data_IF_950400232060
#
_entry.id   IF_950400232060
#
_cell.length_a   1.000
_cell.length_b   1.000
_cell.length_c   1.000
_cell.angle_alpha   90.00
_cell.angle_beta   90.00
_cell.angle_gamma   90.00
#
_symmetry.space_group_name_H-M   'P 1'
#
loop_
_entity.id
_entity.type
_entity.pdbx_description
1 polymer ?
#
# COMPACT_ATOMS: atom_id res chain seq x y z
N UNK A 1 63.21 43.41 -40.38
CA UNK A 1 63.47 43.02 -42.10
C UNK A 1 62.07 42.60 -42.20
N UNK A 2 61.17 42.55 -43.54
CA UNK A 2 60.70 41.75 -44.17
C UNK A 2 61.14 41.57 -44.80
N UNK A 3 61.58 40.07 -45.86
CA UNK A 3 60.62 39.33 -46.82
C UNK A 3 60.52 38.09 -46.56
N UNK A 4 59.45 37.45 -47.55
CA UNK A 4 58.01 37.63 -48.29
C UNK A 4 58.28 36.54 -49.51
N UNK A 5 56.94 35.59 -49.51
CA UNK A 5 56.19 35.50 -50.71
C UNK A 5 57.13 34.38 -51.45
N UNK A 6 56.87 33.20 -51.64
CA UNK A 6 55.71 32.34 -52.61
C UNK A 6 56.29 30.99 -53.28
N UNK A 7 54.65 30.54 -53.91
CA UNK A 7 53.48 30.60 -54.23
C UNK A 7 52.75 29.23 -55.43
N UNK A 8 52.10 28.70 -54.70
CA UNK A 8 51.41 27.68 -55.56
C UNK A 8 51.37 26.64 -55.29
N UNK A 9 50.85 25.17 -55.60
CA UNK A 9 49.66 25.24 -55.97
C UNK A 9 48.79 24.47 -57.12
N UNK A 10 47.67 23.46 -56.02
CA UNK A 10 46.55 22.94 -56.68
C UNK A 10 46.79 21.67 -57.92
N UNK A 11 45.94 20.62 -57.05
CA UNK A 11 44.68 19.42 -57.86
C UNK A 11 45.32 18.63 -58.74
N UNK A 12 44.96 17.45 -58.67
CA UNK A 12 43.93 17.08 -59.20
C UNK A 12 44.07 16.04 -60.80
N UNK A 13 44.24 14.66 -60.74
CA UNK A 13 42.67 13.79 -61.24
C UNK A 13 43.20 12.57 -60.69
N UNK A 14 42.15 11.91 -60.89
CA UNK A 14 41.80 10.28 -60.85
C UNK A 14 42.37 9.47 -61.69
N UNK A 15 42.88 8.27 -61.69
CA UNK A 15 42.97 6.94 -61.53
C UNK A 15 42.43 6.08 -60.52
N UNK A 16 41.87 5.03 -60.22
CA UNK A 16 40.68 4.46 -61.03
C UNK A 16 40.90 3.41 -61.36
N UNK A 17 40.04 2.33 -60.69
CA UNK A 17 40.07 0.85 -61.43
C UNK A 17 41.16 -0.29 -60.80
N UNK A 18 41.20 -0.91 -59.60
CA UNK A 18 41.88 -2.01 -59.52
C UNK A 18 40.72 -3.05 -58.91
N UNK A 19 40.36 -3.69 -59.48
CA UNK A 19 39.13 -4.86 -59.52
C UNK A 19 38.66 -5.95 -58.93
N UNK A 20 38.48 -6.10 -57.68
CA UNK A 20 37.18 -6.90 -57.27
C UNK A 20 37.76 -8.82 -57.78
N UNK A 21 37.55 -9.36 -56.05
CA UNK A 21 38.36 -10.65 -56.21
C UNK A 21 38.28 -10.97 -54.45
N UNK A 22 37.07 -10.49 -53.47
CA UNK A 22 36.88 -10.85 -52.29
C UNK A 22 35.72 -10.80 -51.99
N UNK A 23 34.66 -10.77 -52.52
CA UNK A 23 32.86 -10.73 -52.43
C UNK A 23 32.11 -11.84 -51.80
N UNK A 24 32.71 -13.46 -52.43
CA UNK A 24 31.62 -14.18 -52.29
C UNK A 24 31.61 -15.07 -50.92
N UNK A 25 32.20 -15.25 -49.96
CA UNK A 25 32.71 -16.19 -48.78
C UNK A 25 32.61 -15.61 -47.33
N UNK A 26 32.19 -13.97 -47.91
CA UNK A 26 31.62 -13.18 -46.44
C UNK A 26 30.33 -13.48 -46.48
N UNK A 27 29.39 -13.87 -47.49
CA UNK A 27 28.05 -13.97 -47.59
C UNK A 27 27.25 -15.18 -46.52
N UNK A 28 28.29 -16.32 -46.97
CA UNK A 28 27.67 -17.33 -46.50
C UNK A 28 27.86 -18.42 -44.88
N UNK A 29 28.64 -17.14 -44.49
CA UNK A 29 28.83 -17.05 -42.71
C UNK A 29 27.80 -16.80 -41.60
N UNK A 30 26.77 -15.96 -42.41
CA UNK A 30 25.83 -14.99 -41.52
C UNK A 30 24.15 -15.60 -41.75
N UNK A 31 24.46 -17.28 -42.45
CA UNK A 31 23.01 -18.01 -42.47
C UNK A 31 22.54 -18.61 -41.53
N UNK A 32 23.82 -18.67 -40.44
CA UNK A 32 23.31 -20.05 -39.48
C UNK A 32 23.81 -19.52 -37.80
N UNK A 33 24.09 -17.67 -37.49
CA UNK A 33 23.40 -17.56 -36.45
C UNK A 33 22.16 -17.42 -35.79
N UNK A 34 21.63 -18.33 -34.46
CA UNK A 34 20.62 -18.63 -33.70
C UNK A 34 20.15 -16.85 -34.05
N UNK A 35 18.85 -16.65 -34.45
CA UNK A 35 18.15 -15.44 -33.74
C UNK A 35 17.96 -15.45 -32.71
N UNK A 36 18.28 -14.69 -31.98
CA UNK A 36 17.99 -14.33 -30.39
C UNK A 36 16.58 -14.20 -30.08
N UNK A 37 15.59 -14.94 -29.54
CA UNK A 37 14.42 -14.39 -29.40
C UNK A 37 14.19 -12.92 -28.96
N UNK A 38 13.33 -12.03 -28.89
CA UNK A 38 13.51 -10.95 -28.27
C UNK A 38 12.85 -11.29 -26.77
N UNK A 39 13.76 -11.23 -26.00
CA UNK A 39 13.72 -11.67 -24.49
C UNK A 39 11.94 -10.88 -24.09
N UNK A 40 11.11 -11.41 -23.74
CA UNK A 40 9.77 -10.60 -22.97
C UNK A 40 9.96 -10.24 -22.26
N UNK A 41 9.16 -8.67 -21.88
CA UNK A 41 9.90 -8.12 -20.51
C UNK A 41 9.50 -8.73 -19.50
N UNK A 42 10.54 -9.08 -18.78
CA UNK A 42 10.13 -9.18 -17.28
C UNK A 42 9.29 -8.61 -16.94
N UNK A 43 7.99 -9.22 -15.84
CA UNK A 43 7.25 -8.63 -15.18
C UNK A 43 7.62 -7.53 -14.38
N UNK A 44 7.26 -6.93 -14.66
CA UNK A 44 7.60 -5.72 -13.47
C UNK A 44 7.21 -5.85 -12.39
N UNK A 45 8.25 -6.38 -11.59
CA UNK A 45 8.33 -6.52 -9.87
C UNK A 45 6.87 -5.32 -9.33
N UNK A 46 5.84 -5.04 -8.55
CA UNK A 46 5.18 -4.53 -8.17
C UNK A 46 6.03 -4.33 -6.92
N UNK A 47 7.00 -3.35 -6.95
CA UNK A 47 7.89 -3.09 -5.53
C UNK A 47 6.75 -2.20 -4.78
N UNK A 48 5.94 -2.30 -3.50
CA UNK A 48 4.82 -1.69 -2.99
C UNK A 48 5.48 -0.18 -2.97
N UNK A 49 5.11 0.46 -3.32
CA UNK A 49 5.21 2.18 -3.45
C UNK A 49 5.93 2.43 -2.44
N UNK A 50 6.92 2.69 -2.48
CA UNK A 50 7.84 3.44 -1.33
C UNK A 50 7.30 4.81 -1.43
N UNK A 51 6.90 5.22 -0.46
CA UNK A 51 6.04 6.51 0.00
C UNK A 51 7.41 7.52 -0.06
N UNK A 52 7.64 8.06 -1.45
CA UNK A 52 8.93 8.82 -1.45
C UNK A 52 9.40 9.45 -0.40
N UNK A 53 10.50 9.86 -0.23
CA UNK A 53 11.07 10.85 0.90
C UNK A 53 10.91 12.25 0.32
N UNK A 54 10.46 12.23 -0.81
CA UNK A 54 9.96 13.66 -0.93
C UNK A 54 8.88 13.91 -0.97
N UNK A 55 7.83 12.66 -0.91
CA UNK A 55 6.43 12.78 -0.34
C UNK A 55 6.04 12.60 1.15
N UNK A 56 6.99 12.41 1.92
CA UNK A 56 6.71 12.68 3.52
C UNK A 56 6.99 13.87 4.35
N UNK A 57 7.92 14.09 3.73
CA UNK A 57 8.17 15.87 3.88
C UNK A 57 6.66 16.79 3.65
N UNK A 58 6.20 17.19 2.45
CA UNK A 58 4.51 17.92 2.33
C UNK A 58 3.83 17.63 3.26
N UNK A 59 3.35 15.84 3.31
CA UNK A 59 2.62 15.18 4.60
C UNK A 59 2.61 15.69 5.68
N UNK A 60 4.00 15.28 6.28
CA UNK A 60 3.93 15.53 7.86
C UNK A 60 3.88 16.92 8.11
N UNK A 61 4.23 17.90 7.25
CA UNK A 61 4.04 19.11 7.47
C UNK A 61 2.58 19.87 7.89
N UNK A 62 2.06 19.17 6.51
CA UNK A 62 0.01 19.46 6.51
C UNK A 62 -0.35 18.69 7.56
N UNK A 63 0.03 17.55 7.95
CA UNK A 63 -0.72 17.36 9.15
C UNK A 63 -0.41 17.69 10.28
N UNK A 64 1.05 18.17 10.85
CA UNK A 64 0.77 19.52 11.60
C UNK A 64 0.46 20.77 11.75
N UNK A 65 0.32 21.00 10.77
CA UNK A 65 -0.76 22.46 10.40
C UNK A 65 -1.95 22.20 10.85
N UNK A 66 -2.34 21.60 10.14
CA UNK A 66 -4.02 20.87 10.64
C UNK A 66 -4.18 20.76 11.88
N UNK A 67 -3.28 19.98 12.57
CA UNK A 67 -4.01 19.85 14.14
C UNK A 67 -3.31 21.16 14.75
N UNK A 68 -2.34 22.12 14.57
CA UNK A 68 -2.09 23.26 15.20
C UNK A 68 -3.07 24.24 14.97
N UNK A 69 -3.42 24.73 13.33
CA UNK A 69 -5.10 25.09 12.54
C UNK A 69 -6.05 24.92 13.88
N UNK A 70 -6.74 23.72 13.93
CA UNK A 70 -7.95 23.71 14.55
C UNK A 70 -8.10 23.71 16.23
N UNK A 71 -6.49 23.65 16.77
CA UNK A 71 -6.44 24.44 17.97
C UNK A 71 -6.15 25.95 18.18
N UNK A 72 -6.09 26.25 17.17
CA UNK A 72 -5.71 27.65 16.79
C UNK A 72 -7.13 29.04 17.10
N UNK A 73 -6.96 30.12 17.44
CA UNK A 73 -7.87 30.94 17.56
C UNK A 73 -7.49 32.11 17.73
N UNK A 74 -8.32 33.07 18.27
CA UNK A 74 -8.31 34.72 18.82
C UNK A 74 -6.96 34.54 19.88
N UNK A 75 -6.02 35.99 19.39
CA UNK A 75 -4.81 35.93 20.72
C UNK A 75 -4.16 34.44 20.75
N UNK A 76 -3.98 33.99 19.73
CA UNK A 76 -2.56 32.59 19.75
C UNK A 76 -2.43 31.84 18.39
N UNK A 77 -2.64 33.20 16.94
CA UNK A 77 -2.67 33.06 15.60
C UNK A 77 -0.95 33.39 15.35
N UNK A 78 -0.18 33.13 16.93
CA UNK A 78 1.30 33.24 16.62
C UNK A 78 2.00 31.55 16.48
N UNK A 79 1.08 31.05 16.73
CA UNK A 79 1.17 29.62 16.27
C UNK A 79 1.40 28.84 15.13
N UNK A 80 0.80 29.90 14.26
CA UNK A 80 0.41 29.69 12.70
C UNK A 80 1.92 30.12 11.75
N UNK A 81 2.43 31.06 12.32
CA UNK A 81 3.13 31.99 11.80
C UNK A 81 4.34 30.84 10.85
N UNK A 82 4.63 29.46 11.99
CA UNK A 82 6.22 28.69 11.49
C UNK A 82 5.71 28.15 10.10
N UNK A 83 3.86 27.84 9.98
CA UNK A 83 3.24 27.39 8.79
C UNK A 83 2.91 28.24 7.98
N UNK A 84 2.49 29.39 7.89
CA UNK A 84 2.16 30.47 6.81
C UNK A 84 3.35 31.27 6.10
N UNK A 85 4.39 31.66 7.35
CA UNK A 85 5.10 32.83 7.09
C UNK A 85 4.73 34.03 7.14
N UNK A 86 3.47 34.12 7.95
CA UNK A 86 3.07 35.08 8.01
C UNK A 86 2.12 35.16 9.42
N UNK A 87 1.42 36.33 9.71
CA UNK A 87 0.31 36.10 10.27
C UNK A 87 -1.23 36.33 10.28
N UNK A 88 -2.23 35.21 10.68
CA UNK A 88 -3.42 35.56 10.29
C UNK A 88 -4.17 36.22 11.61
N UNK A 89 -5.47 36.20 11.03
CA UNK A 89 -6.43 36.52 12.03
C UNK A 89 -7.37 36.00 12.11
N UNK A 90 -7.66 35.15 13.60
CA UNK A 90 -8.70 33.93 13.79
C UNK A 90 -10.06 34.41 14.56
N UNK A 91 -11.46 33.88 14.26
CA UNK A 91 -12.19 34.58 15.12
C UNK A 91 -12.82 33.43 15.75
N UNK A 92 -12.21 32.54 16.10
CA UNK A 92 -12.70 31.39 16.90
C UNK A 92 -12.07 31.31 18.26
N UNK A 93 -12.68 30.90 19.03
CA UNK A 93 -12.21 30.96 20.46
C UNK A 93 -10.87 29.97 20.79
N UNK A 94 -9.88 30.30 21.03
CA UNK A 94 -8.68 29.44 21.49
C UNK A 94 -8.54 27.69 21.65
N UNK A 95 -8.87 26.89 21.44
CA UNK A 95 -9.23 25.72 21.93
C UNK A 95 -10.26 25.67 22.38
N UNK A 96 -11.29 25.78 21.22
CA UNK A 96 -12.36 25.38 21.09
C UNK A 96 -12.95 24.03 20.35
N UNK A 97 -12.34 23.96 19.03
CA UNK A 97 -11.81 22.99 18.57
C UNK A 97 -10.45 22.35 18.93
N UNK A 98 -10.16 21.22 18.73
CA UNK A 98 -8.54 20.58 18.66
C UNK A 98 -9.03 18.97 17.85
N UNK A 99 -7.47 18.62 17.09
CA UNK A 99 -8.06 17.32 16.46
C UNK A 99 -7.31 16.05 17.69
N UNK A 100 -8.39 15.21 17.99
CA UNK A 100 -7.27 14.04 18.81
C UNK A 100 -6.46 13.19 17.97
N UNK A 101 -6.75 12.85 16.54
CA UNK A 101 -5.25 12.32 15.90
C UNK A 101 -5.82 12.87 14.51
N UNK A 102 -5.00 12.87 13.69
CA UNK A 102 -4.93 13.36 12.06
C UNK A 102 -4.18 12.43 11.19
N UNK A 103 -4.83 12.03 10.15
CA UNK A 103 -3.68 10.98 9.01
C UNK A 103 -4.25 12.32 7.57
N UNK A 104 -3.01 11.68 7.14
CA UNK A 104 -3.37 12.06 5.01
C UNK A 104 -3.18 11.15 4.40
N UNK A 105 -4.39 11.62 3.92
CA UNK A 105 -5.24 10.98 3.18
C UNK A 105 -5.29 11.22 2.02
N UNK A 106 -5.04 12.18 1.39
CA UNK A 106 -4.61 12.08 -0.19
C UNK A 106 -3.33 13.16 -0.48
N UNK A 107 -2.23 13.13 -1.58
CA UNK A 107 -1.06 13.89 -1.57
C UNK A 107 -1.64 14.30 -3.21
N UNK A 108 -1.37 15.14 -3.48
CA UNK A 108 -0.85 15.23 -4.80
C UNK A 108 -0.14 16.54 -5.49
N UNK A 109 0.99 16.20 -6.11
CA UNK A 109 2.06 17.19 -6.72
C UNK A 109 1.14 18.23 -7.73
N UNK A 110 0.86 19.38 -7.14
CA UNK A 110 -0.20 20.00 -8.79
C UNK A 110 0.97 21.09 -9.14
N UNK A 111 1.93 21.29 -8.74
CA UNK A 111 3.48 21.96 -9.95
C UNK A 111 4.57 21.44 -9.10
N UNK A 112 5.89 21.47 -9.88
CA UNK A 112 6.98 21.60 -9.16
C UNK A 112 7.29 22.45 -7.95
N UNK A 113 7.24 21.53 -6.72
CA UNK A 113 7.30 21.93 -5.41
C UNK A 113 6.65 22.30 -4.80
N UNK A 114 5.52 22.41 -5.17
CA UNK A 114 3.86 22.78 -5.00
C UNK A 114 2.83 21.31 -4.78
N UNK A 115 2.27 21.20 -3.59
CA UNK A 115 1.76 20.53 -3.35
C UNK A 115 0.34 20.34 -2.65
N UNK A 116 -0.87 19.85 -3.04
CA UNK A 116 -1.96 19.93 -2.48
C UNK A 116 -2.24 18.24 -1.91
N UNK A 117 -2.34 18.73 -0.16
CA UNK A 117 -2.40 17.71 0.71
C UNK A 117 -4.17 17.24 1.22
N UNK A 118 -4.54 16.29 1.41
CA UNK A 118 -5.90 16.30 2.22
C UNK A 118 -5.38 15.56 3.77
N UNK A 119 -5.80 16.21 4.68
CA UNK A 119 -5.73 15.47 6.11
C UNK A 119 -6.97 15.29 6.54
N UNK A 120 -6.93 13.73 7.07
CA UNK A 120 -8.51 13.99 7.60
C UNK A 120 -7.89 14.36 9.49
N UNK A 121 -8.92 14.61 10.13
CA UNK A 121 -8.97 14.79 11.40
C UNK A 121 -10.21 14.29 12.37
N UNK A 122 -9.75 13.92 13.21
CA UNK A 122 -10.99 13.33 14.18
C UNK A 122 -10.58 14.61 15.29
N UNK A 123 -12.11 15.49 14.95
CA UNK A 123 -12.35 16.82 15.72
C UNK A 123 -13.13 16.22 16.91
N UNK A 124 -12.35 17.04 18.35
CA UNK A 124 -13.18 17.29 18.81
C UNK A 124 -13.41 18.76 19.71
N UNK A 125 -14.68 19.17 20.43
CA UNK A 125 -14.61 20.29 20.87
C UNK A 125 -13.83 20.84 22.35
N UNK A 126 -13.74 21.94 22.71
CA UNK A 126 -13.10 21.99 24.67
C UNK A 126 -13.77 20.81 25.33
N UNK A 127 -14.65 20.39 25.25
CA UNK A 127 -15.80 19.81 25.80
C UNK A 127 -15.36 18.53 26.14
N UNK A 128 -14.58 18.23 24.87
CA UNK A 128 -14.46 16.05 24.83
C UNK A 128 -15.44 15.88 24.20
N UNK A 129 -16.27 16.47 23.69
CA UNK A 129 -17.25 16.22 22.65
C UNK A 129 -17.14 15.77 21.02
N UNK A 130 -17.48 14.66 20.57
CA UNK A 130 -17.01 14.35 19.73
C UNK A 130 -17.79 15.16 18.36
N UNK A 131 -17.30 15.29 17.46
CA UNK A 131 -17.45 16.11 16.20
C UNK A 131 -17.79 14.91 15.11
N UNK A 132 -16.66 13.71 15.40
CA UNK A 132 -16.07 13.32 13.50
C UNK A 132 -15.13 13.40 13.31
N UNK A 133 -14.99 12.65 12.49
CA UNK A 133 -13.81 13.04 11.03
C UNK A 133 -14.03 14.03 9.79
N UNK A 134 -13.81 15.49 10.05
CA UNK A 134 -13.43 15.80 9.33
C UNK A 134 -12.20 16.10 8.19
N UNK A 135 -12.48 16.54 7.33
CA UNK A 135 -11.33 16.67 6.01
C UNK A 135 -10.87 18.42 5.53
N UNK A 136 -9.25 17.94 6.01
CA UNK A 136 -8.56 19.60 5.57
C UNK A 136 -7.87 19.45 4.37
N UNK A 137 -8.07 20.48 3.60
CA UNK A 137 -7.15 20.52 2.08
C UNK A 137 -5.98 21.42 2.19
N UNK A 138 -4.92 21.99 2.02
CA UNK A 138 -3.95 22.41 2.12
C UNK A 138 -3.07 22.48 0.84
N UNK A 139 -3.02 23.67 0.33
CA UNK A 139 -1.54 24.11 -0.08
C UNK A 139 -0.05 23.92 0.33
N UNK A 140 0.75 23.36 0.16
CA UNK A 140 2.23 23.32 0.82
C UNK A 140 3.20 23.45 -0.47
N UNK A 141 4.19 24.43 -0.40
CA UNK A 141 5.02 24.61 -1.19
C UNK A 141 6.69 24.42 -0.50
N UNK A 142 6.77 23.54 -1.14
CA UNK A 142 8.59 23.18 -0.67
C UNK A 142 9.30 23.80 -1.18
N UNK A 143 10.71 24.13 -0.66
CA UNK A 143 11.76 24.77 -1.08
C UNK A 143 12.62 23.81 -1.46
N UNK A 144 13.72 23.45 -2.47
CA UNK A 144 14.92 23.02 -2.35
C UNK A 144 16.27 23.21 -1.81
N UNK A 145 16.95 22.75 -1.35
CA UNK A 145 18.74 23.23 -0.82
C UNK A 145 19.43 23.13 -2.48
N UNK A 146 19.72 24.21 -3.04
CA UNK A 146 20.07 24.16 -3.97
C UNK A 146 21.55 23.57 -3.72
N UNK A 147 22.52 22.61 -3.55
CA UNK A 147 23.16 22.08 -3.24
C UNK A 147 23.24 20.62 -3.88
N UNK A 148 24.76 20.54 -4.45
CA UNK A 148 24.85 19.93 -5.79
C UNK A 148 25.05 18.13 -5.41
N UNK A 149 24.43 17.63 -6.15
CA UNK A 149 24.42 15.96 -6.10
C UNK A 149 23.51 15.18 -5.40
N UNK A 150 22.99 14.18 -5.39
CA UNK A 150 22.04 13.09 -4.72
C UNK A 150 20.78 14.11 -4.25
N UNK A 151 19.68 13.39 -3.67
CA UNK A 151 18.39 13.48 -3.82
C UNK A 151 18.33 15.18 -2.70
N UNK A 152 18.80 15.81 -2.90
CA UNK A 152 18.19 16.94 -1.75
C UNK A 152 16.90 16.67 -1.05
N UNK A 153 16.59 16.87 0.19
CA UNK A 153 15.50 17.46 1.12
C UNK A 153 15.24 18.06 0.75
N UNK A 154 14.25 18.60 1.11
CA UNK A 154 13.39 20.08 0.61
C UNK A 154 13.94 20.96 2.14
N UNK A 155 14.61 22.04 1.72
CA UNK A 155 15.14 23.44 2.79
C UNK A 155 14.11 23.82 3.89
N UNK A 156 12.87 23.75 3.37
CA UNK A 156 11.79 24.21 3.93
C UNK A 156 10.53 24.20 3.73
N UNK A 157 9.58 24.49 4.22
CA UNK A 157 8.14 24.23 3.62
C UNK A 157 7.66 25.41 4.35
N UNK A 158 6.44 25.95 3.10
CA UNK A 158 5.30 26.92 3.86
C UNK A 158 3.99 26.47 2.97
N UNK A 159 3.05 27.06 4.10
CA UNK A 159 1.64 26.58 3.47
C UNK A 159 0.85 27.84 2.86
N UNK A 160 0.75 27.66 1.49
CA UNK A 160 0.56 28.73 1.00
C UNK A 160 -1.39 29.44 1.59
N UNK A 161 -2.13 28.89 1.92
CA UNK A 161 -3.59 29.24 2.95
C UNK A 161 -3.63 28.27 4.21
N UNK A 162 -4.70 29.34 4.65
CA UNK A 162 -5.14 28.12 5.72
C UNK A 162 -6.21 26.80 5.45
N UNK A 163 -5.69 25.96 6.19
CA UNK A 163 -7.00 24.63 5.63
C UNK A 163 -8.10 24.93 5.34
N UNK A 164 -8.64 24.35 4.16
CA UNK A 164 -9.82 24.32 3.31
C UNK A 164 -10.75 23.14 3.90
N UNK A 165 -12.18 23.06 4.80
CA UNK A 165 -12.53 22.31 4.77
C UNK A 165 -13.17 21.97 3.35
N UNK A 166 -13.04 20.33 3.21
CA UNK A 166 -13.39 19.69 2.12
C UNK A 166 -14.37 18.38 2.78
N UNK A 167 -15.04 17.68 1.63
CA UNK A 167 -15.73 16.24 1.85
C UNK A 167 -14.84 15.15 2.09
N UNK A 168 -15.21 14.18 2.69
CA UNK A 168 -14.25 12.78 2.71
C UNK A 168 -14.57 12.29 1.13
N UNK A 169 -13.17 11.35 1.45
CA UNK A 169 -12.98 10.59 -0.10
C UNK A 169 -14.43 9.89 -0.25
N UNK A 170 -14.52 9.45 -1.68
CA UNK A 170 -15.74 8.71 -2.27
C UNK A 170 -15.68 7.24 -1.57
N UNK A 171 -16.55 6.87 -1.22
CA UNK A 171 -17.03 5.31 -0.57
C UNK A 171 -16.99 4.46 -1.67
N UNK A 172 -16.36 3.53 -1.81
CA UNK A 172 -16.64 2.38 -2.98
C UNK A 172 -17.61 1.34 -2.61
N UNK A 173 -18.33 0.84 -3.48
CA UNK A 173 -18.95 0.01 -3.00
C UNK A 173 -17.69 -1.60 -3.24
N UNK A 174 -17.68 -2.26 -2.17
CA UNK A 174 -16.74 -3.39 -2.48
C UNK A 174 -16.82 -4.49 -3.35
N UNK A 175 -15.71 -4.96 -3.96
CA UNK A 175 -15.71 -6.06 -4.97
C UNK A 175 -16.33 -7.32 -4.07
N UNK A 176 -17.55 -7.88 -5.18
CA UNK A 176 -17.43 -9.55 -4.44
C UNK A 176 -16.55 -10.74 -4.03
N UNK A 177 -16.94 -11.44 -2.89
CA UNK A 177 -15.67 -12.19 -2.52
C UNK A 177 -16.19 -13.38 -3.03
N UNK A 178 -14.65 -14.66 -3.31
CA UNK A 178 -14.75 -15.94 -3.71
C UNK A 178 -15.96 -16.58 -2.71
N UNK A 179 -15.74 -16.25 -1.70
CA UNK A 179 -16.39 -17.49 -0.69
C UNK A 179 -17.69 -17.54 -0.63
N UNK A 180 -18.36 -18.20 -1.51
CA UNK A 180 -19.90 -18.59 -1.99
C UNK A 180 -20.59 -19.71 -1.08
N UNK A 181 -19.85 -20.66 -0.92
CA UNK A 181 -20.62 -21.90 -0.09
C UNK A 181 -20.43 -21.00 1.54
N UNK A 182 -21.27 -21.25 2.47
CA UNK A 182 -21.72 -21.09 3.49
C UNK A 182 -21.44 -22.60 3.79
N UNK A 183 -20.89 -22.79 5.24
CA UNK A 183 -20.74 -23.99 5.81
C UNK A 183 -21.35 -24.12 7.69
N UNK A 184 -22.61 -24.30 7.09
CA UNK A 184 -23.31 -24.31 8.54
C UNK A 184 -22.81 -25.13 9.68
N UNK A 185 -22.58 -26.10 9.19
CA UNK A 185 -22.15 -27.22 9.96
C UNK A 185 -20.81 -27.03 10.49
N UNK A 186 -20.13 -26.49 11.52
CA UNK A 186 -18.58 -26.41 12.55
C UNK A 186 -18.22 -27.70 13.03
N UNK A 187 -18.67 -28.56 12.42
CA UNK A 187 -18.42 -30.44 12.67
C UNK A 187 -17.91 -30.45 11.01
N UNK A 188 -18.01 -29.99 9.61
CA UNK A 188 -17.17 -29.75 8.84
C UNK A 188 -15.63 -29.65 8.87
N UNK A 189 -14.48 -30.53 8.52
CA UNK A 189 -12.85 -30.52 8.46
C UNK A 189 -12.67 -29.39 8.49
N UNK A 190 -12.91 -28.40 6.90
CA UNK A 190 -12.50 -27.18 6.92
C UNK A 190 -13.55 -26.13 7.80
N UNK A 191 -14.30 -26.05 8.51
CA UNK A 191 -14.41 -25.27 9.91
C UNK A 191 -14.18 -25.49 10.98
N UNK A 192 -14.12 -26.92 11.44
CA UNK A 192 -13.42 -27.27 12.19
C UNK A 192 -11.90 -27.26 12.47
N UNK A 193 -10.98 -27.16 11.33
CA UNK A 193 -9.66 -26.86 11.08
C UNK A 193 -9.67 -25.41 11.36
N UNK A 194 -10.36 -24.52 10.66
CA UNK A 194 -10.26 -22.86 10.82
C UNK A 194 -10.37 -22.50 12.49
N UNK A 195 -11.42 -23.03 12.94
CA UNK A 195 -12.12 -22.76 14.90
C UNK A 195 -10.52 -22.94 15.71
N UNK A 196 -10.05 -23.89 15.22
CA UNK A 196 -8.57 -24.31 16.00
C UNK A 196 -7.87 -23.98 16.03
N UNK A 197 -7.25 -23.62 14.94
CA UNK A 197 -6.42 -22.75 14.44
C UNK A 197 -6.31 -21.19 15.29
N UNK A 198 -7.64 -21.07 14.71
CA UNK A 198 -7.89 -19.36 15.19
C UNK A 198 -8.05 -19.37 16.93
N UNK A 199 -8.52 -20.55 17.58
CA UNK A 199 -8.50 -20.33 18.68
C UNK A 199 -7.30 -20.75 19.84
N UNK A 200 -5.89 -21.49 19.08
CA UNK A 200 -4.48 -21.16 19.06
C UNK A 200 -3.90 -20.19 18.96
N UNK A 201 -4.67 -19.50 18.08
CA UNK A 201 -3.75 -18.03 17.18
C UNK A 201 -3.92 -17.22 18.53
N UNK A 202 -5.55 -17.14 18.92
CA UNK A 202 -6.12 -15.59 19.63
C UNK A 202 -6.14 -15.92 21.24
N UNK A 203 -6.16 -17.03 21.58
CA UNK A 203 -6.59 -17.48 22.93
C UNK A 203 -5.38 -17.41 23.48
N UNK A 204 -5.46 -17.02 24.90
CA UNK A 204 -4.11 -16.82 26.14
C UNK A 204 -4.07 -18.27 26.38
N UNK A 205 -3.16 -19.28 27.12
CA UNK A 205 -3.43 -20.23 27.14
C UNK A 205 -2.97 -21.40 26.53
N UNK A 206 -3.24 -21.16 25.08
CA UNK A 206 -3.07 -22.09 24.19
C UNK A 206 -1.34 -22.40 23.84
N UNK A 207 -1.28 -23.24 23.03
CA UNK A 207 0.51 -23.67 23.02
C UNK A 207 0.91 -23.52 21.60
N UNK A 208 0.07 -22.36 20.93
CA UNK A 208 0.31 -21.97 19.68
C UNK A 208 -0.29 -22.51 18.56
N UNK A 209 -0.35 -21.83 17.20
CA UNK A 209 -1.30 -22.27 16.00
C UNK A 209 -0.48 -23.21 15.32
N UNK A 210 0.71 -23.91 15.74
CA UNK A 210 1.95 -24.46 15.02
C UNK A 210 1.21 -26.16 14.69
N UNK A 211 0.72 -26.78 15.82
CA UNK A 211 -0.46 -27.92 15.45
C UNK A 211 -1.31 -27.99 14.85
N UNK A 212 -2.13 -26.82 13.99
CA UNK A 212 -3.02 -26.87 12.94
C UNK A 212 -2.18 -26.27 11.59
N UNK A 213 -1.19 -26.04 11.67
CA UNK A 213 -0.16 -25.55 10.63
C UNK A 213 0.22 -26.53 9.94
N UNK A 214 0.80 -26.29 7.92
CA UNK A 214 1.88 -27.35 7.35
C UNK A 214 2.75 -26.67 7.88
N UNK A 215 4.11 -27.79 7.82
CA UNK A 215 5.50 -28.19 8.12
C UNK A 215 5.96 -27.11 7.10
N UNK A 216 6.48 -26.03 7.48
CA UNK A 216 6.86 -24.95 6.98
C UNK A 216 6.80 -23.53 6.40
N UNK A 217 5.18 -23.49 6.77
CA UNK A 217 4.64 -22.35 7.43
C UNK A 217 4.53 -21.44 8.78
N UNK A 218 5.04 -20.34 8.20
CA UNK A 218 5.58 -19.34 9.56
C UNK A 218 4.48 -18.54 9.76
N UNK A 219 3.44 -18.45 10.97
CA UNK A 219 2.49 -17.47 11.11
C UNK A 219 2.96 -17.53 12.69
N UNK A 220 3.66 -16.23 12.53
CA UNK A 220 4.30 -15.84 14.20
C UNK A 220 3.30 -15.51 14.67
N UNK A 221 3.17 -16.12 16.43
CA UNK A 221 1.89 -16.45 17.11
C UNK A 221 1.80 -14.55 17.81
N UNK A 222 0.54 -14.31 18.26
CA UNK A 222 0.31 -12.88 19.31
C UNK A 222 0.96 -13.32 20.32
N UNK A 223 2.04 -12.60 20.83
CA UNK A 223 2.36 -12.39 22.46
C UNK A 223 2.26 -11.74 23.50
N UNK A 224 1.84 -10.94 24.20
CA UNK A 224 0.42 -11.89 24.64
C UNK A 224 -0.87 -12.17 24.03
N UNK A 225 -1.06 -13.02 23.68
CA UNK A 225 -2.44 -13.44 23.04
C UNK A 225 -3.43 -12.75 23.33
N UNK A 226 -4.09 -11.81 22.91
CA UNK A 226 -5.05 -10.94 23.27
C UNK A 226 -6.65 -11.35 23.86
N UNK A 227 -7.13 -12.26 23.87
CA UNK A 227 -8.41 -12.95 23.99
C UNK A 227 -8.55 -14.02 24.99
N UNK A 228 -9.66 -13.71 25.80
CA UNK A 228 -9.69 -15.32 26.75
C UNK A 228 -10.52 -16.31 26.66
N UNK A 229 -11.66 -16.03 25.60
CA UNK A 229 -12.58 -17.14 24.39
C UNK A 229 -12.27 -16.88 23.21
N UNK A 230 -13.18 -17.20 22.74
CA UNK A 230 -13.34 -17.08 21.02
C UNK A 230 -14.44 -18.09 20.51
N UNK A 231 -15.36 -17.64 19.76
CA UNK A 231 -16.65 -18.29 19.07
C UNK A 231 -16.78 -18.09 17.68
N UNK A 232 -16.65 -19.37 17.19
CA UNK A 232 -16.93 -19.25 15.49
C UNK A 232 -18.31 -19.27 15.28
N UNK A 233 -18.98 -17.62 14.89
CA UNK A 233 -19.76 -17.67 14.50
C UNK A 233 -19.94 -17.78 13.03
N UNK A 234 -19.57 -18.00 12.14
CA UNK A 234 -19.67 -18.39 10.62
C UNK A 234 -18.39 -18.71 9.92
N UNK A 235 -18.62 -19.81 9.08
CA UNK A 235 -17.47 -20.02 8.03
C UNK A 235 -18.26 -20.13 6.57
N UNK A 236 -17.02 -19.54 5.41
CA UNK A 236 -17.58 -19.39 4.16
C UNK A 236 -16.24 -20.29 3.21
N UNK A 237 -16.55 -20.61 2.20
CA UNK A 237 -15.37 -20.98 1.41
C UNK A 237 -15.56 -21.02 0.24
N UNK A 238 -14.31 -21.31 -0.78
CA UNK A 238 -14.58 -20.99 -2.50
C UNK A 238 -14.83 -22.28 -3.02
N UNK A 239 -15.40 -23.55 -1.97
CA UNK A 239 -15.95 -24.40 -2.53
C UNK A 239 -17.51 -24.61 -3.48
N UNK A 240 -17.63 -25.49 -4.32
CA UNK A 240 -18.81 -25.38 -5.04
C UNK A 240 -19.92 -25.51 -4.11
N UNK A 241 -20.98 -24.68 -4.01
CA UNK A 241 -22.08 -24.07 -3.06
C UNK A 241 -23.09 -25.07 -3.04
N UNK A 242 -23.20 -26.07 -4.72
CA UNK A 242 -23.99 -26.98 -4.87
C UNK A 242 -23.35 -28.93 -3.83
N UNK A 243 -22.20 -29.01 -4.09
CA UNK A 243 -21.90 -29.66 -3.47
C UNK A 243 -21.54 -29.66 -1.65
N UNK A 244 -22.63 -30.85 -1.52
CA UNK A 244 -22.31 -30.98 0.37
C UNK A 244 -21.69 -32.27 0.83
N UNK A 245 -20.06 -32.44 0.22
CA UNK A 245 -18.93 -33.14 0.71
C UNK A 245 -18.55 -32.54 1.87
N UNK A 246 -18.68 -33.07 2.86
CA UNK A 246 -17.78 -32.65 4.33
C UNK A 246 -16.39 -33.73 3.92
N UNK A 247 -16.10 -34.48 3.06
CA UNK A 247 -14.73 -35.48 3.19
C UNK A 247 -13.66 -34.42 2.51
N UNK A 248 -12.58 -34.86 3.18
CA UNK A 248 -11.51 -34.29 3.18
C UNK A 248 -10.95 -34.41 1.61
N UNK A 249 -10.75 -33.67 0.46
CA UNK A 249 -9.94 -34.12 -0.56
C UNK A 249 -9.08 -35.12 -0.30
N UNK A 250 -8.36 -35.44 -1.82
CA UNK A 250 -6.58 -35.19 -2.18
C UNK A 250 -5.87 -34.66 -1.52
N UNK A 251 -4.45 -35.29 -0.73
CA UNK A 251 -3.23 -34.39 -0.97
C UNK A 251 -3.46 -33.18 -1.59
N UNK A 252 -2.79 -31.77 -1.20
CA UNK A 252 -2.49 -30.63 -1.96
C UNK A 252 -3.88 -29.98 -2.36
N UNK A 253 -5.13 -30.29 -2.37
CA UNK A 253 -6.25 -29.91 -2.58
C UNK A 253 -6.13 -28.53 -1.56
N UNK A 254 -6.70 -27.35 -2.10
CA UNK A 254 -6.75 -26.34 -1.83
C UNK A 254 -7.99 -25.28 -1.39
N UNK A 255 -8.21 -24.76 -0.22
CA UNK A 255 -9.82 -24.16 0.03
C UNK A 255 -9.12 -22.53 0.59
N UNK A 256 -10.00 -21.33 0.06
CA UNK A 256 -9.55 -20.50 0.71
C UNK A 256 -10.95 -20.41 1.22
N UNK A 257 -10.81 -20.12 3.06
CA UNK A 257 -11.98 -20.05 4.04
C UNK A 257 -11.88 -18.41 4.92
N UNK A 258 -13.18 -18.07 4.49
CA UNK A 258 -13.44 -16.71 5.61
C UNK A 258 -14.19 -17.24 6.69
N UNK A 259 -13.03 -17.00 7.65
CA UNK A 259 -14.16 -17.17 9.25
C UNK A 259 -14.55 -16.33 10.22
N UNK A 260 -15.90 -16.18 10.10
CA UNK A 260 -16.11 -14.98 11.21
C UNK A 260 -16.24 -15.54 12.87
N UNK A 261 -16.12 -14.51 13.73
CA UNK A 261 -15.47 -14.95 14.79
C UNK A 261 -15.93 -13.92 16.02
N UNK A 262 -16.34 -14.36 17.23
CA UNK A 262 -16.45 -13.76 18.40
C UNK A 262 -15.28 -14.32 19.39
N UNK A 263 -14.82 -12.82 19.76
CA UNK A 263 -13.77 -12.86 20.86
C UNK A 263 -14.46 -12.06 21.89
N UNK A 264 -13.75 -12.84 23.20
CA UNK A 264 -13.92 -11.92 24.63
C UNK A 264 -12.17 -10.94 25.11
N UNK A 265 -12.21 -10.11 25.29
CA UNK A 265 -11.00 -9.83 26.04
C UNK A 265 -11.06 -10.44 27.48
N UNK A 266 -10.09 -9.72 28.21
CA UNK A 266 -10.16 -10.03 29.68
C UNK A 266 -11.34 -9.27 30.68
N UNK A 267 -11.23 -8.23 29.93
CA UNK A 267 -12.42 -7.18 30.57
C UNK A 267 -13.93 -7.79 30.24
N UNK A 268 -14.03 -8.52 29.31
CA UNK A 268 -15.11 -9.33 28.86
C UNK A 268 -16.11 -8.99 27.78
N UNK A 269 -15.20 -7.81 27.06
CA UNK A 269 -15.68 -6.85 25.90
C UNK A 269 -15.33 -7.95 24.41
N UNK A 270 -16.70 -8.01 24.01
CA UNK A 270 -17.15 -8.57 22.93
C UNK A 270 -16.72 -8.32 21.54
N UNK A 271 -15.88 -8.85 20.53
CA UNK A 271 -15.47 -8.50 19.17
C UNK A 271 -14.99 -9.08 18.48
N UNK A 272 -15.93 -8.62 17.46
CA UNK A 272 -16.29 -9.47 16.05
C UNK A 272 -15.41 -9.35 15.38
N UNK A 273 -14.35 -10.48 14.51
CA UNK A 273 -13.17 -10.42 14.06
C UNK A 273 -13.64 -11.36 12.59
N UNK A 274 -13.05 -10.80 11.70
CA UNK A 274 -12.94 -12.00 10.46
C UNK A 274 -11.74 -12.60 9.84
N UNK A 275 -11.02 -13.80 9.30
CA UNK A 275 -9.81 -13.98 9.12
C UNK A 275 -10.10 -14.60 7.70
N UNK A 276 -9.34 -14.47 6.88
CA UNK A 276 -9.39 -15.50 5.72
C UNK A 276 -7.89 -15.90 5.90
N UNK A 277 -8.20 -17.24 5.01
CA UNK A 277 -7.09 -18.49 5.34
C UNK A 277 -7.14 -19.40 4.35
N UNK A 278 -6.15 -19.68 3.45
CA UNK A 278 -5.35 -20.62 2.82
C UNK A 278 -5.35 -21.93 3.14
N UNK A 279 -6.16 -22.81 3.73
CA UNK A 279 -6.05 -24.40 3.76
C UNK A 279 -5.81 -25.25 3.13
N UNK A 280 -4.74 -26.18 3.21
CA UNK A 280 -4.30 -27.67 2.40
C UNK A 280 -4.54 -28.81 2.95
N UNK A 281 -5.74 -29.63 1.92
CA UNK A 281 -5.97 -30.95 2.31
C UNK A 281 -4.13 -32.00 2.18
N UNK A 282 -3.54 -32.49 3.60
CA UNK A 282 -2.78 -33.58 3.92
C UNK A 282 -2.80 -34.41 4.77
N UNK A 283 -2.52 -35.52 4.27
CA UNK A 283 -3.00 -37.12 5.07
C UNK A 283 -4.37 -37.04 5.76
N UNK A 284 -5.44 -36.72 4.94
CA UNK A 284 -6.74 -36.98 5.66
C UNK A 284 -7.46 -35.79 6.30
N UNK A 285 -6.21 -34.63 6.77
CA UNK A 285 -6.80 -33.52 7.51
C UNK A 285 -6.61 -32.61 6.79
N UNK A 286 -7.51 -31.51 6.68
CA UNK A 286 -6.81 -29.91 6.50
C UNK A 286 -5.99 -29.36 7.52
N UNK A 287 -4.77 -28.85 6.77
CA UNK A 287 -3.75 -27.74 7.70
C UNK A 287 -3.67 -25.99 6.92
N UNK A 288 -3.63 -24.94 7.54
CA UNK A 288 -3.53 -23.86 7.78
C UNK A 288 -2.17 -23.68 6.89
N UNK A 289 -2.32 -23.61 5.95
CA UNK A 289 -0.96 -23.17 5.03
C UNK A 289 -0.47 -21.40 5.10
N UNK A 290 -1.81 -20.02 5.08
CA UNK A 290 -1.67 -19.26 5.23
C UNK A 290 -2.79 -18.49 5.51
N UNK A 291 -2.37 -17.16 6.14
CA UNK A 291 -3.21 -16.57 7.03
C UNK A 291 -3.33 -14.89 6.01
N UNK A 292 -4.27 -15.70 4.97
CA UNK A 292 -4.16 -14.42 3.85
C UNK A 292 -4.16 -13.13 4.36
N UNK A 293 -3.88 -12.11 3.91
CA UNK A 293 -3.67 -10.48 4.50
C UNK A 293 -4.87 -9.46 4.01
N UNK A 294 -5.79 -10.01 3.64
CA UNK A 294 -7.01 -9.95 2.71
C UNK A 294 -7.84 -10.63 2.68
N UNK A 295 -9.31 -10.91 2.44
CA UNK A 295 -10.51 -11.82 1.97
C UNK A 295 -9.86 -11.39 0.17
N UNK A 296 -10.49 -12.84 -0.37
CA UNK A 296 -9.95 -12.71 -1.87
C UNK A 296 -11.37 -12.25 -2.67
N UNK A 297 -10.96 -11.45 -3.45
CA UNK A 297 -12.36 -10.68 -4.24
C UNK A 297 -12.30 -11.80 -5.75
N UNK A 298 -13.82 -12.01 -5.88
CA UNK A 298 -13.88 -12.80 -7.32
C UNK A 298 -13.88 -11.39 -8.80
N UNK A 299 -12.80 -11.56 -9.34
CA UNK A 299 -12.69 -11.01 -10.55
C UNK A 299 -14.13 -10.29 -10.89
N UNK A 300 -13.97 -9.32 -11.96
CA UNK A 300 -15.08 -8.31 -12.04
C UNK A 300 -15.49 -8.62 -13.55
N UNK A 301 -16.61 -9.78 -13.45
CA UNK A 301 -17.16 -10.09 -14.51
C UNK A 301 -17.28 -8.66 -15.60
N UNK A 302 -16.53 -8.86 -16.51
CA UNK A 302 -17.07 -7.97 -17.40
C UNK A 302 -18.08 -8.38 -18.27
N UNK A 303 -19.32 -7.43 -18.42
CA UNK A 303 -20.29 -7.49 -18.76
C UNK A 303 -20.87 -6.21 -20.44
#
# INVERSE_FOLDING_TARGET
MRPSIGLGGKLARLAAFSVLACGPLALAAVILTPSAAPSAPAPSRVVPASTSAAAAGPSGFADLFVSTYLSAGQGTEDSLTPFLGQQVTLSTDPGSRRAQSTVVTALTQVAAGYWSVTVAADVVTKSGSDQGVHYFRVGVQASSASGAGTAAAPAGFVATTLPAEVGPPQTLKPSNLIYQRQIPDLSDPVAATAGQFLTAYLVAGETGPERYTSPGTRISKIDPAPYRRLEVTGVADDGDPSLSSTAVPADGTRRHALAQVQAKDAAGNQVSLTYAMTLTARAGRWEVTDLDPAPTTSSPTTR
#
